data_IF_714771518936
#
_entry.id   IF_714771518936
#
_cell.length_a   1.000
_cell.length_b   1.000
_cell.length_c   1.000
_cell.angle_alpha   90.00
_cell.angle_beta   90.00
_cell.angle_gamma   90.00
#
_symmetry.space_group_name_H-M   'P 1'
#
loop_
_entity.id
_entity.type
_entity.pdbx_description
1 polymer ?
#
# COMPACT_ATOMS: atom_id res chain seq x y z
N UNK A 1 -8.89 -36.82 35.68
CA UNK A 1 -7.50 -36.58 35.16
C UNK A 1 -7.51 -36.91 34.14
N UNK A 2 -7.24 -35.70 33.16
CA UNK A 2 -6.76 -35.37 31.63
C UNK A 2 -5.92 -34.42 31.88
N UNK A 3 -4.37 -34.56 31.88
CA UNK A 3 -3.46 -34.11 31.74
C UNK A 3 -3.56 -33.44 30.33
N UNK A 4 -3.44 -31.94 30.75
CA UNK A 4 -3.15 -31.09 29.76
C UNK A 4 -1.86 -31.12 29.23
N UNK A 5 -0.97 -31.44 28.21
CA UNK A 5 0.21 -30.88 27.97
C UNK A 5 1.09 -29.73 28.59
N UNK A 6 2.66 -29.56 28.85
CA UNK A 6 3.43 -28.10 29.74
C UNK A 6 2.98 -27.08 29.04
N UNK A 7 2.50 -26.13 29.36
CA UNK A 7 2.80 -24.60 29.00
C UNK A 7 3.89 -24.86 27.67
N UNK A 8 3.46 -24.48 26.15
CA UNK A 8 4.42 -23.93 25.85
C UNK A 8 5.01 -22.39 25.74
N UNK A 9 5.43 -22.27 26.66
CA UNK A 9 6.73 -21.93 26.24
C UNK A 9 6.62 -20.25 25.88
N UNK A 10 6.00 -19.18 26.12
CA UNK A 10 6.38 -18.16 25.68
C UNK A 10 7.22 -17.73 25.23
N UNK A 11 8.52 -17.89 24.28
CA UNK A 11 9.10 -17.10 23.68
C UNK A 11 8.94 -15.41 23.84
N UNK A 12 10.12 -14.85 24.41
CA UNK A 12 9.75 -13.33 25.08
C UNK A 12 9.60 -13.06 23.28
N UNK A 13 8.44 -12.17 23.04
CA UNK A 13 8.23 -11.59 21.61
C UNK A 13 9.21 -10.37 21.71
N UNK A 14 10.58 -10.93 20.28
CA UNK A 14 11.91 -9.98 20.63
C UNK A 14 11.47 -8.63 20.37
N UNK A 15 11.23 -7.54 20.79
CA UNK A 15 10.71 -6.41 20.61
C UNK A 15 12.04 -5.71 19.81
N UNK A 16 11.73 -5.53 18.70
CA UNK A 16 13.10 -4.61 17.80
C UNK A 16 13.67 -3.65 18.51
N UNK A 17 14.35 -3.07 19.19
CA UNK A 17 15.19 -2.00 20.05
C UNK A 17 15.92 -1.63 18.87
N UNK A 18 15.33 -0.77 17.74
CA UNK A 18 16.06 -0.08 16.93
C UNK A 18 16.17 1.31 17.45
N UNK A 19 17.61 1.80 17.69
CA UNK A 19 17.65 2.75 18.56
C UNK A 19 17.67 4.03 17.49
N UNK A 20 16.72 4.59 17.80
CA UNK A 20 15.92 5.82 16.82
C UNK A 20 16.97 7.47 16.34
N UNK A 21 18.30 6.60 16.90
CA UNK A 21 19.26 8.05 16.72
C UNK A 21 20.92 8.07 15.38
N UNK A 22 20.19 7.09 14.99
CA UNK A 22 20.94 7.03 13.32
C UNK A 22 20.17 7.02 11.93
N UNK A 23 18.86 7.31 12.34
CA UNK A 23 18.10 7.75 10.87
C UNK A 23 18.46 8.81 10.24
N UNK A 24 19.50 9.24 9.16
CA UNK A 24 19.58 10.60 8.44
C UNK A 24 18.43 10.92 7.66
N UNK A 25 17.95 12.22 7.95
CA UNK A 25 16.37 12.99 7.59
C UNK A 25 16.25 12.42 5.99
N UNK A 26 17.04 12.01 5.30
CA UNK A 26 17.03 11.79 3.47
C UNK A 26 17.08 10.40 3.15
N UNK A 27 16.04 9.48 2.82
CA UNK A 27 15.61 9.11 1.41
C UNK A 27 14.88 7.86 1.56
N UNK A 28 13.48 8.11 1.16
CA UNK A 28 12.97 6.95 0.91
C UNK A 28 12.50 5.98 -0.23
N UNK A 29 14.18 6.06 -0.72
CA UNK A 29 14.52 5.35 -1.99
C UNK A 29 14.99 4.04 -1.29
N UNK A 30 14.53 2.82 -2.47
CA UNK A 30 14.89 1.85 -2.77
C UNK A 30 16.62 1.40 -2.48
N UNK A 31 17.15 0.83 -1.76
CA UNK A 31 18.85 0.41 -2.12
C UNK A 31 18.91 -0.53 -3.20
N UNK A 32 19.52 -1.08 -4.37
CA UNK A 32 19.72 -2.23 -5.28
C UNK A 32 20.53 -3.24 -4.73
N UNK A 33 20.53 -4.35 -4.93
CA UNK A 33 21.32 -5.14 -4.49
C UNK A 33 22.36 -5.62 -5.80
N UNK A 34 23.70 -5.49 -5.16
CA UNK A 34 24.69 -5.99 -6.45
C UNK A 34 24.55 -7.14 -6.88
N UNK A 35 23.61 -7.78 -6.14
CA UNK A 35 23.46 -9.73 -7.12
C UNK A 35 21.86 -10.04 -6.66
N UNK A 36 21.20 -10.11 -7.39
CA UNK A 36 19.55 -10.41 -7.47
C UNK A 36 19.94 -11.90 -7.36
N UNK A 37 18.56 -12.27 -6.70
CA UNK A 37 18.43 -13.53 -5.89
C UNK A 37 18.44 -14.75 -7.81
N UNK A 38 19.64 -16.06 -6.70
CA UNK A 38 19.39 -16.99 -7.69
C UNK A 38 19.22 -18.09 -8.45
N UNK A 39 17.58 -17.74 -8.59
CA UNK A 39 16.66 -18.08 -8.92
C UNK A 39 16.48 -18.25 -10.54
N UNK A 40 16.98 -19.01 -11.76
CA UNK A 40 16.99 -18.24 -13.07
C UNK A 40 15.69 -18.24 -13.62
N UNK A 41 15.13 -17.13 -13.81
CA UNK A 41 13.90 -16.05 -13.68
C UNK A 41 14.21 -15.53 -15.37
N UNK A 42 15.27 -15.78 -15.60
CA UNK A 42 16.06 -15.17 -16.73
C UNK A 42 15.41 -15.27 -18.42
N UNK A 43 13.87 -16.02 -17.90
CA UNK A 43 13.27 -15.73 -19.37
C UNK A 43 11.52 -15.55 -19.32
N UNK A 44 11.93 -15.75 -18.01
CA UNK A 44 10.25 -15.46 -17.19
C UNK A 44 9.67 -13.83 -17.66
N UNK A 45 8.72 -13.44 -18.69
CA UNK A 45 8.75 -12.04 -19.04
C UNK A 45 8.09 -11.33 -17.80
N UNK A 46 7.59 -11.60 -16.76
CA UNK A 46 6.95 -11.11 -15.77
C UNK A 46 8.19 -10.32 -14.86
N UNK A 47 9.12 -11.29 -14.77
CA UNK A 47 10.57 -10.86 -14.20
C UNK A 47 11.43 -9.69 -14.95
N UNK A 48 11.24 -10.27 -16.38
CA UNK A 48 12.05 -9.12 -17.00
C UNK A 48 11.52 -7.61 -17.30
N UNK A 49 9.87 -8.04 -16.67
CA UNK A 49 9.31 -6.70 -16.82
C UNK A 49 9.60 -5.76 -15.76
N UNK A 50 9.67 -6.59 -14.68
CA UNK A 50 10.30 -6.16 -13.08
C UNK A 50 11.19 -5.43 -13.19
N UNK A 51 12.47 -6.31 -13.97
CA UNK A 51 13.23 -5.06 -14.15
C UNK A 51 13.78 -4.12 -14.92
N UNK A 52 12.91 -4.21 -15.74
CA UNK A 52 12.67 -2.66 -16.81
C UNK A 52 12.23 -1.79 -15.76
N UNK A 53 11.42 -1.79 -15.45
CA UNK A 53 10.34 -0.88 -14.26
C UNK A 53 11.60 -0.35 -13.42
N UNK A 54 12.70 -1.50 -12.54
CA UNK A 54 13.47 -0.91 -11.46
C UNK A 54 14.33 -0.23 -12.25
N UNK A 55 15.00 -0.69 -13.42
CA UNK A 55 16.06 -0.09 -13.66
C UNK A 55 15.63 1.30 -14.45
N UNK A 56 14.31 1.79 -15.27
CA UNK A 56 14.07 2.86 -15.49
C UNK A 56 14.01 3.60 -14.32
N UNK A 57 13.49 3.39 -13.28
CA UNK A 57 13.08 4.23 -12.29
C UNK A 57 14.58 4.48 -11.40
N UNK A 58 15.33 3.63 -11.25
CA UNK A 58 16.85 3.73 -10.92
C UNK A 58 16.85 4.23 -9.73
N UNK A 59 17.06 5.33 -9.46
CA UNK A 59 17.58 5.53 -8.23
C UNK A 59 16.44 6.76 -7.53
N UNK A 60 15.55 7.19 -8.42
CA UNK A 60 13.59 7.52 -8.06
C UNK A 60 13.08 6.45 -7.65
N UNK A 61 13.52 4.92 -7.58
CA UNK A 61 12.57 3.84 -7.21
C UNK A 61 12.29 4.69 -5.61
N UNK A 62 10.94 4.65 -5.26
CA UNK A 62 10.49 4.58 -4.17
C UNK A 62 9.12 4.44 -4.26
N UNK A 63 8.08 4.41 -2.48
CA UNK A 63 6.91 3.99 -2.50
C UNK A 63 6.13 5.34 -2.81
N UNK A 64 6.59 6.55 -3.09
CA UNK A 64 5.88 7.59 -3.94
C UNK A 64 5.84 7.30 -5.79
N UNK A 65 6.12 6.30 -6.04
CA UNK A 65 6.09 5.87 -7.43
C UNK A 65 5.38 4.78 -7.89
N UNK A 66 4.96 4.01 -6.65
CA UNK A 66 4.33 2.98 -6.63
C UNK A 66 2.74 2.46 -7.69
N UNK A 67 2.13 4.26 -7.75
CA UNK A 67 0.95 4.43 -8.94
C UNK A 67 1.90 4.10 -10.49
N UNK A 68 3.21 4.49 -10.68
CA UNK A 68 3.93 4.32 -12.12
C UNK A 68 4.38 3.02 -12.14
N UNK A 69 4.64 2.37 -11.43
CA UNK A 69 4.94 0.60 -11.12
C UNK A 69 3.46 -0.07 -11.65
N UNK A 70 2.89 0.72 -11.08
CA UNK A 70 1.63 -0.49 -10.77
C UNK A 70 0.76 0.20 -12.48
N UNK A 71 0.89 1.11 -12.90
CA UNK A 71 0.57 1.54 -14.19
C UNK A 71 1.14 1.11 -15.28
N UNK A 72 2.56 1.02 -15.23
CA UNK A 72 3.66 0.12 -16.23
C UNK A 72 3.03 -1.16 -16.33
N UNK A 73 2.77 -1.91 -14.82
CA UNK A 73 2.31 -3.60 -14.77
C UNK A 73 1.30 -3.71 -15.75
N UNK A 74 0.30 -2.51 -15.21
CA UNK A 74 -1.36 -3.26 -16.18
C UNK A 74 -1.16 -2.75 -17.27
N UNK A 75 -0.70 -1.80 -17.63
CA UNK A 75 -0.15 -1.73 -19.43
C UNK A 75 0.82 -2.52 -20.14
N UNK A 76 1.18 -3.46 -19.65
CA UNK A 76 2.17 -4.71 -19.64
C UNK A 76 1.04 -5.88 -19.82
N UNK A 77 0.81 -6.09 -19.15
CA UNK A 77 -0.76 -7.26 -18.93
C UNK A 77 -1.45 -7.01 -19.57
N UNK A 78 -1.88 -5.95 -19.47
CA UNK A 78 -3.29 -5.55 -20.62
C UNK A 78 -3.25 -5.79 -22.22
N UNK A 79 -1.51 -6.06 -22.46
CA UNK A 79 -1.19 -6.14 -24.11
C UNK A 79 -1.79 -7.80 -24.25
N UNK A 80 -2.26 -8.19 -23.19
CA UNK A 80 -2.30 -9.80 -23.57
C UNK A 80 -3.78 -9.49 -23.09
N UNK A 81 -5.12 -10.02 -24.67
CA UNK A 81 -6.83 -10.26 -24.49
C UNK A 81 -6.70 -11.11 -24.12
N UNK A 82 -5.69 -12.38 -23.88
CA UNK A 82 -6.43 -13.60 -24.22
C UNK A 82 -6.70 -13.96 -21.87
N UNK A 83 -5.97 -12.80 -21.83
CA UNK A 83 -6.11 -13.27 -20.04
C UNK A 83 -7.68 -12.30 -19.66
N UNK A 84 -7.99 -13.30 -18.64
CA UNK A 84 -9.13 -12.70 -17.53
C UNK A 84 -8.68 -11.89 -16.76
N UNK A 85 -9.20 -10.81 -16.56
CA UNK A 85 -9.36 -9.13 -15.58
C UNK A 85 -8.32 -9.89 -14.42
N UNK A 86 -8.92 -11.56 -13.46
CA UNK A 86 -8.02 -12.02 -13.00
C UNK A 86 -6.96 -12.23 -12.52
N UNK A 87 -6.85 -12.97 -14.00
CA UNK A 87 -5.59 -13.29 -14.48
C UNK A 87 -4.38 -12.19 -14.67
N UNK A 88 -5.24 -11.12 -15.09
CA UNK A 88 -4.60 -9.77 -15.18
C UNK A 88 -3.39 -9.08 -13.84
N UNK A 89 -4.48 -9.72 -13.05
CA UNK A 89 -4.35 -8.85 -11.47
C UNK A 89 -3.30 -9.33 -11.04
N UNK A 90 -3.34 -10.40 -10.94
CA UNK A 90 -2.40 -12.04 -10.35
C UNK A 90 -1.12 -11.76 -10.89
N UNK A 91 -0.97 -11.53 -12.09
CA UNK A 91 0.18 -11.07 -13.07
C UNK A 91 1.30 -9.87 -12.80
N UNK A 92 -0.02 -8.39 -12.46
CA UNK A 92 0.21 -7.43 -12.08
C UNK A 92 0.98 -7.10 -10.42
N UNK A 93 0.52 -8.32 -9.33
CA UNK A 93 0.83 -8.70 -8.24
C UNK A 93 2.49 -9.66 -8.28
N UNK A 94 2.43 -10.31 -9.21
CA UNK A 94 3.77 -10.53 -9.56
C UNK A 94 4.82 -10.16 -9.74
N UNK A 95 4.47 -9.18 -10.71
CA UNK A 95 5.63 -8.14 -11.49
C UNK A 95 6.04 -7.46 -9.92
N UNK A 96 5.15 -6.40 -9.28
CA UNK A 96 5.30 -5.73 -8.49
C UNK A 96 6.26 -6.63 -7.35
N UNK A 97 5.99 -8.09 -6.95
CA UNK A 97 6.41 -8.90 -5.75
C UNK A 97 7.71 -9.30 -6.54
N UNK A 98 7.97 -9.06 -7.58
CA UNK A 98 9.41 -9.68 -8.04
C UNK A 98 10.30 -7.97 -7.82
N UNK A 99 9.59 -6.89 -8.39
CA UNK A 99 10.03 -5.62 -7.93
C UNK A 99 10.45 -5.45 -6.35
N UNK A 100 9.89 -5.86 -5.75
CA UNK A 100 10.31 -6.27 -4.25
C UNK A 100 11.29 -7.13 -3.93
N UNK A 101 11.46 -8.16 -4.75
CA UNK A 101 12.62 -8.67 -4.29
C UNK A 101 13.80 -8.40 -5.17
N UNK A 102 13.92 -7.51 -6.04
CA UNK A 102 14.88 -7.02 -6.47
C UNK A 102 15.31 -5.52 -5.44
N UNK A 103 15.10 -5.15 -4.76
CA UNK A 103 14.73 -3.82 -4.15
C UNK A 103 15.26 -4.07 -3.00
N UNK A 104 16.11 -3.52 -2.18
CA UNK A 104 16.19 -3.32 0.09
C UNK A 104 15.27 -2.29 -0.13
N UNK A 105 14.22 -2.44 0.90
CA UNK A 105 13.79 -1.13 1.11
C UNK A 105 14.26 -0.37 2.22
N UNK A 106 14.52 0.78 2.40
CA UNK A 106 15.30 1.70 3.47
C UNK A 106 14.62 1.68 4.64
N UNK A 107 15.34 1.22 5.92
CA UNK A 107 15.30 1.66 7.23
C UNK A 107 14.92 -0.09 7.90
N UNK A 108 14.72 -1.03 7.01
CA UNK A 108 14.53 -2.31 7.97
C UNK A 108 14.73 -3.13 6.97
N UNK A 109 15.64 -4.59 7.75
CA UNK A 109 15.70 -5.73 6.72
C UNK A 109 14.56 -6.48 6.42
N UNK A 110 14.63 -6.87 4.75
CA UNK A 110 13.54 -7.22 4.07
C UNK A 110 13.23 -8.80 4.90
N UNK A 111 13.40 -9.10 5.82
CA UNK A 111 13.13 -9.94 6.89
C UNK A 111 11.54 -9.73 6.75
N UNK A 112 11.19 -8.09 7.24
CA UNK A 112 10.27 -6.98 7.66
C UNK A 112 9.62 -6.78 6.50
N UNK A 113 10.23 -6.07 5.87
CA UNK A 113 9.40 -5.50 5.09
C UNK A 113 9.18 -5.76 4.02
N UNK A 114 9.45 -7.43 2.97
CA UNK A 114 9.32 -7.70 2.07
C UNK A 114 7.60 -8.36 2.37
N UNK A 115 7.63 -9.14 3.31
CA UNK A 115 6.58 -9.31 3.63
C UNK A 115 5.42 -8.34 4.02
N UNK A 116 5.42 -7.12 4.69
CA UNK A 116 4.60 -6.13 4.89
C UNK A 116 4.34 -5.59 3.36
N UNK A 117 5.11 -5.44 2.22
CA UNK A 117 4.80 -4.81 1.19
C UNK A 117 4.12 -5.54 0.59
N UNK A 118 4.17 -7.58 0.25
CA UNK A 118 3.46 -8.24 -0.41
C UNK A 118 2.22 -8.27 0.16
N UNK A 119 2.13 -8.30 1.23
CA UNK A 119 0.91 -7.99 1.80
C UNK A 119 -0.16 -6.86 1.11
N UNK A 120 0.43 -5.99 0.86
CA UNK A 120 -0.63 -4.68 0.74
C UNK A 120 -0.23 -4.72 -0.78
N UNK A 121 0.26 -5.48 -1.66
CA UNK A 121 0.31 -5.56 -2.84
C UNK A 121 -0.92 -5.79 -3.71
N UNK A 122 -1.51 -7.04 -2.90
CA UNK A 122 -3.08 -7.48 -3.49
C UNK A 122 -3.99 -6.70 -3.69
N UNK A 123 -4.74 -5.60 -2.07
CA UNK A 123 -4.99 -4.91 -2.06
C UNK A 123 -5.32 -3.50 -2.99
N UNK A 124 -3.94 -3.29 -3.09
CA UNK A 124 -3.45 -1.95 -4.03
C UNK A 124 -4.10 -2.25 -5.56
N UNK A 125 -3.32 -3.80 -5.62
CA UNK A 125 -4.12 -3.78 -7.67
C UNK A 125 -5.13 -3.76 -7.49
N UNK A 126 -5.94 -4.17 -6.65
CA UNK A 126 -7.19 -4.26 -6.70
C UNK A 126 -8.59 -3.05 -7.05
N UNK A 127 -7.74 -2.24 -5.79
CA UNK A 127 -8.09 -0.69 -5.87
C UNK A 127 -8.07 0.17 -6.84
N UNK A 128 -6.75 -0.17 -7.56
CA UNK A 128 -6.06 0.66 -8.96
C UNK A 128 -6.94 0.22 -9.90
N UNK A 129 -7.24 -1.30 -10.26
CA UNK A 129 -7.64 -1.88 -10.89
C UNK A 129 -9.31 -1.47 -11.23
N UNK A 130 -9.76 -1.27 -9.66
CA UNK A 130 -11.27 -0.59 -9.82
C UNK A 130 -11.62 0.58 -10.57
N UNK A 131 -10.58 1.39 -10.27
CA UNK A 131 -9.97 2.52 -10.76
C UNK A 131 -10.10 3.05 -11.96
N UNK A 132 -9.37 1.98 -13.32
CA UNK A 132 -9.02 1.85 -14.70
C UNK A 132 -10.55 1.62 -14.80
N UNK A 133 -11.36 0.39 -14.22
CA UNK A 133 -12.23 0.07 -14.87
C UNK A 133 -14.06 0.69 -14.66
N UNK A 134 -13.77 1.64 -13.94
CA UNK A 134 -14.91 2.74 -13.45
C UNK A 134 -15.33 2.37 -12.01
N UNK A 135 -15.33 0.95 -11.82
CA UNK A 135 -16.00 0.59 -11.09
C UNK A 135 -15.46 0.54 -9.34
N UNK A 136 -15.20 1.82 -9.36
CA UNK A 136 -14.82 1.95 -7.61
C UNK A 136 -16.51 3.05 -7.71
N UNK A 137 -17.26 2.52 -6.81
CA UNK A 137 -18.86 3.31 -6.44
C UNK A 137 -17.92 4.59 -5.93
N UNK A 138 -18.41 5.33 -6.13
CA UNK A 138 -18.88 6.65 -4.78
C UNK A 138 -19.74 6.30 -3.89
N UNK A 139 -20.15 6.56 -2.49
CA UNK A 139 -21.31 6.42 -1.78
C UNK A 139 -22.02 8.03 -2.22
N UNK A 140 -22.61 8.22 -3.17
CA UNK A 140 -23.53 9.13 -3.10
C UNK A 140 -23.95 9.88 -1.58
N UNK A 141 -23.41 10.82 -1.35
CA UNK A 141 -24.46 11.88 -0.56
C UNK A 141 -25.50 12.98 -0.95
N UNK A 142 -26.55 13.11 -0.37
CA UNK A 142 -27.55 13.70 -0.71
C UNK A 142 -27.78 14.87 -0.25
N UNK A 143 -26.64 15.11 0.78
CA UNK A 143 -26.52 16.00 1.64
C UNK A 143 -25.21 16.39 1.34
N UNK A 144 -24.87 17.94 1.30
CA UNK A 144 -23.77 19.20 1.30
C UNK A 144 -22.89 18.67 1.99
N UNK A 145 -21.67 18.36 1.81
CA UNK A 145 -20.38 18.66 2.84
C UNK A 145 -20.63 19.30 3.96
N UNK A 146 -20.07 18.59 5.21
CA UNK A 146 -19.88 19.12 6.39
C UNK A 146 -18.79 18.61 7.12
N UNK A 147 -18.29 19.32 7.99
CA UNK A 147 -17.49 18.89 8.77
C UNK A 147 -17.72 17.88 9.77
N UNK A 148 -19.01 17.98 10.27
CA UNK A 148 -19.30 16.58 11.29
C UNK A 148 -19.29 15.63 10.53
N UNK A 149 -20.02 15.31 9.77
CA UNK A 149 -20.24 14.40 8.81
C UNK A 149 -18.79 13.73 8.67
N UNK A 150 -18.01 14.61 8.16
CA UNK A 150 -16.49 13.92 7.44
C UNK A 150 -15.85 13.60 9.04
N UNK A 151 -15.83 14.48 10.00
CA UNK A 151 -15.26 13.93 11.56
C UNK A 151 -16.07 12.48 11.71
N UNK A 152 -17.27 12.63 11.46
CA UNK A 152 -18.26 11.22 12.06
C UNK A 152 -17.92 10.07 11.67
N UNK A 153 -17.69 10.36 9.66
CA UNK A 153 -17.06 9.51 9.20
C UNK A 153 -15.71 8.26 9.68
N UNK A 154 -14.61 9.52 9.62
CA UNK A 154 -13.27 9.37 10.13
C UNK A 154 -13.10 8.67 11.47
N UNK A 155 -14.26 9.03 12.55
CA UNK A 155 -13.98 8.11 13.85
C UNK A 155 -14.65 7.01 13.38
N UNK A 156 -16.01 6.39 12.77
CA UNK A 156 -16.11 5.64 12.74
C UNK A 156 -15.48 4.58 11.90
N UNK A 157 -14.61 5.23 10.65
CA UNK A 157 -13.51 4.42 9.83
C UNK A 157 -12.73 3.69 10.97
N UNK A 158 -11.71 4.82 12.11
CA UNK A 158 -10.68 4.53 12.68
C UNK A 158 -11.45 3.64 13.82
N UNK A 159 -12.35 3.33 14.21
CA UNK A 159 -13.22 2.75 15.03
C UNK A 159 -13.46 0.91 14.05
N UNK A 160 -13.43 1.00 13.23
CA UNK A 160 -13.49 -0.49 12.21
C UNK A 160 -12.55 -0.61 12.42
N UNK A 161 -11.51 -0.03 12.46
CA UNK A 161 -9.65 -0.75 12.42
C UNK A 161 -9.26 -0.76 14.07
N UNK A 162 -9.20 -0.03 14.61
CA UNK A 162 -8.91 0.06 15.93
C UNK A 162 -8.51 -1.16 16.89
N UNK A 163 -9.16 -2.32 15.98
CA UNK A 163 -9.20 -3.72 16.95
C UNK A 163 -8.43 -4.73 16.37
N UNK A 164 -6.94 -4.70 15.83
CA UNK A 164 -6.63 -5.27 15.29
C UNK A 164 -5.87 -4.86 13.36
N UNK A 165 -5.84 -3.49 13.56
CA UNK A 165 -5.19 -2.62 12.26
C UNK A 165 -4.10 -3.38 11.51
N UNK A 166 -4.50 -4.23 10.44
CA UNK A 166 -3.44 -5.39 9.41
C UNK A 166 -2.94 -3.86 7.97
N UNK A 167 -1.94 -4.00 8.15
CA UNK A 167 -1.21 -3.60 7.10
C UNK A 167 -2.36 -3.55 5.60
N UNK A 168 -3.23 -4.56 5.48
CA UNK A 168 -3.41 -4.82 4.14
C UNK A 168 -5.18 -3.61 4.27
N UNK A 169 -5.16 -3.43 5.69
CA UNK A 169 -6.66 -2.63 5.94
C UNK A 169 -6.05 -1.52 5.60
N UNK A 170 -4.94 -0.73 4.98
CA UNK A 170 -4.52 0.71 4.56
C UNK A 170 -5.12 0.83 3.60
N UNK A 171 -5.07 -0.16 2.85
CA UNK A 171 -5.63 0.12 1.29
C UNK A 171 -6.91 0.10 1.30
N UNK A 172 -7.62 -0.62 1.92
CA UNK A 172 -8.94 -0.66 1.84
C UNK A 172 -9.51 0.42 2.65
N UNK A 173 -9.10 1.01 4.16
CA UNK A 173 -9.07 2.77 4.51
C UNK A 173 -9.22 3.55 3.45
N UNK A 174 -8.17 3.18 2.27
CA UNK A 174 -8.53 4.75 0.99
C UNK A 174 -8.80 4.00 0.16
N UNK A 175 -9.81 3.19 0.02
CA UNK A 175 -10.63 2.90 -1.10
C UNK A 175 -11.89 3.20 -0.21
N UNK A 176 -11.98 3.54 1.11
CA UNK A 176 -13.07 3.92 1.95
C UNK A 176 -13.54 5.43 1.59
N UNK A 177 -12.16 6.09 2.08
CA UNK A 177 -11.91 7.67 2.49
C UNK A 177 -12.19 8.12 0.68
N UNK A 178 -11.96 7.74 -0.38
CA UNK A 178 -11.68 8.15 -1.78
C UNK A 178 -13.33 7.76 -2.04
N UNK A 179 -13.88 6.50 -1.88
CA UNK A 179 -15.82 6.12 -1.82
C UNK A 179 -16.68 7.60 -1.43
N UNK A 180 -16.18 7.50 -0.24
CA UNK A 180 -17.26 8.80 0.76
C UNK A 180 -17.08 9.88 0.13
N UNK A 181 -15.62 10.79 0.21
CA UNK A 181 -15.95 12.25 -0.53
C UNK A 181 -15.65 12.24 -1.90
N UNK A 182 -15.41 11.13 -2.70
CA UNK A 182 -16.11 11.32 -4.22
C UNK A 182 -17.36 11.42 -4.28
N UNK A 183 -18.30 11.15 -3.15
CA UNK A 183 -19.58 11.06 -3.06
C UNK A 183 -20.67 12.63 -3.07
N UNK A 184 -19.75 13.45 -2.40
CA UNK A 184 -19.70 15.05 -2.62
C UNK A 184 -19.56 15.85 -4.07
N UNK A 185 -20.74 15.92 -4.08
CA UNK A 185 -20.64 17.09 -5.68
C UNK A 185 -19.93 18.27 -5.63
N UNK A 186 -20.19 18.76 -4.70
CA UNK A 186 -20.10 20.27 -3.49
C UNK A 186 -18.53 20.55 -3.67
N UNK A 187 -17.95 19.50 -3.62
CA UNK A 187 -16.41 19.82 -3.18
C UNK A 187 -15.70 19.57 -4.60
N UNK A 188 -14.72 20.45 -4.63
CA UNK A 188 -13.56 20.62 -5.54
C UNK A 188 -12.75 18.98 -5.42
N UNK A 189 -12.06 19.32 -7.16
CA UNK A 189 -11.05 17.61 -6.62
C UNK A 189 -10.15 17.75 -6.13
N UNK A 190 -9.30 18.82 -5.84
CA UNK A 190 -8.10 19.38 -5.06
C UNK A 190 -9.05 19.42 -3.49
N UNK A 191 -9.85 19.82 -2.84
CA UNK A 191 -10.19 19.53 -1.49
C UNK A 191 -10.88 18.34 -1.23
N UNK A 192 -11.33 16.99 -2.72
CA UNK A 192 -11.08 15.64 -2.55
C UNK A 192 -10.55 15.23 -1.85
N UNK A 193 -9.06 15.41 -2.89
CA UNK A 193 -7.57 14.77 -2.35
C UNK A 193 -7.61 15.54 -0.82
N UNK A 194 -7.39 16.00 -0.30
CA UNK A 194 -6.72 16.90 0.51
C UNK A 194 -7.85 16.30 1.23
N UNK A 195 -9.23 16.48 1.50
CA UNK A 195 -9.84 15.64 2.53
C UNK A 195 -9.73 14.21 2.38
N UNK A 196 -9.26 13.19 1.14
CA UNK A 196 -8.47 11.62 1.24
C UNK A 196 -8.21 11.38 2.35
N UNK A 197 -6.48 12.40 1.93
CA UNK A 197 -5.57 11.78 2.44
C UNK A 197 -5.84 12.39 4.24
N UNK A 198 -6.48 13.44 4.65
CA UNK A 198 -6.74 14.03 6.20
C UNK A 198 -7.26 13.00 6.86
N UNK A 199 -8.26 12.42 6.42
CA UNK A 199 -8.82 10.93 6.75
C UNK A 199 -7.50 9.91 6.88
N UNK A 200 -6.96 8.95 5.84
CA UNK A 200 -5.60 8.45 5.59
C UNK A 200 -4.90 9.16 6.87
N UNK A 201 -4.67 9.87 6.72
CA UNK A 201 -3.44 10.48 7.95
C UNK A 201 -3.63 10.56 9.25
N UNK A 202 -5.28 10.44 10.13
CA UNK A 202 -5.80 10.67 11.03
C UNK A 202 -6.11 9.01 11.59
N UNK A 203 -5.91 8.33 10.41
CA UNK A 203 -6.29 6.52 10.64
C UNK A 203 -5.01 6.42 11.29
N UNK A 204 -3.99 6.66 10.43
CA UNK A 204 -2.31 6.04 10.72
C UNK A 204 -2.02 6.65 12.13
N UNK A 205 -2.38 8.20 12.54
CA UNK A 205 -1.96 8.76 13.21
C UNK A 205 -2.28 7.93 14.95
N UNK A 206 -3.58 7.30 14.59
CA UNK A 206 -4.28 7.26 15.81
C UNK A 206 -4.89 5.29 15.61
N UNK A 207 -3.99 4.62 14.87
CA UNK A 207 -4.11 2.92 15.08
C UNK A 207 -2.64 2.58 14.79
N UNK A 208 -2.05 2.09 16.47
CA UNK A 208 -0.75 0.92 16.26
C UNK A 208 -0.68 0.14 15.15
N UNK A 209 0.20 0.05 14.38
CA UNK A 209 0.98 -0.69 13.65
C UNK A 209 1.36 -2.20 14.25
N UNK A 210 1.17 -3.28 13.84
CA UNK A 210 1.93 -4.59 14.55
C UNK A 210 3.54 -5.11 13.61
N UNK A 211 4.05 -5.14 14.99
CA UNK A 211 5.71 -5.31 14.34
C UNK A 211 6.53 -4.40 14.23
N UNK A 212 5.97 -3.14 13.56
CA UNK A 212 6.97 -2.19 13.36
C UNK A 212 6.69 -0.53 14.21
N UNK A 213 7.99 -0.02 14.68
CA UNK A 213 7.13 1.23 14.97
C UNK A 213 7.13 2.61 14.34
N UNK A 214 6.15 3.09 14.84
CA UNK A 214 5.06 4.08 13.90
C UNK A 214 6.27 5.03 13.51
N UNK A 215 7.28 5.56 14.11
CA UNK A 215 8.02 6.18 13.43
C UNK A 215 9.08 5.87 12.20
N UNK A 216 8.70 4.87 11.48
CA UNK A 216 9.03 3.61 10.38
C UNK A 216 7.87 4.06 9.69
N UNK A 217 6.85 3.02 9.94
CA UNK A 217 5.92 2.73 9.35
C UNK A 217 4.77 3.80 8.93
N UNK A 218 4.95 5.05 9.55
CA UNK A 218 3.76 5.87 9.69
C UNK A 218 4.56 7.40 7.93
N UNK A 219 5.60 7.21 8.06
CA UNK A 219 6.02 8.09 6.76
C UNK A 219 5.60 6.97 5.77
N UNK A 220 6.51 5.87 5.70
CA UNK A 220 6.06 5.25 4.56
C UNK A 220 4.40 4.95 4.20
N UNK A 221 3.49 5.00 4.86
CA UNK A 221 2.16 5.02 4.72
C UNK A 221 1.83 6.22 3.63
N UNK A 222 2.24 7.39 4.84
CA UNK A 222 1.86 7.97 4.18
C UNK A 222 2.54 8.88 2.38
N UNK A 223 3.81 8.50 2.74
CA UNK A 223 4.49 8.06 1.31
C UNK A 223 3.47 7.48 0.09
N UNK A 224 2.88 6.41 0.40
CA UNK A 224 2.36 5.26 -0.30
C UNK A 224 0.22 6.36 -0.75
N UNK A 225 0.00 6.82 0.59
CA UNK A 225 -1.37 7.03 0.58
C UNK A 225 -1.25 8.71 -0.62
N UNK A 226 -1.24 9.07 -0.59
CA UNK A 226 -0.62 10.59 -1.07
C UNK A 226 -0.89 10.19 -2.24
N UNK A 227 -0.14 9.50 -3.51
CA UNK A 227 -0.10 9.33 -4.79
C UNK A 227 -0.59 8.48 -5.15
N UNK A 228 -1.30 7.32 -4.48
CA UNK A 228 -2.78 6.28 -4.45
C UNK A 228 -3.48 7.58 -4.67
N UNK A 229 -4.09 8.25 -3.81
CA UNK A 229 -5.70 9.10 -3.41
C UNK A 229 -5.61 9.81 -4.72
N UNK A 230 -4.26 10.42 -5.40
CA UNK A 230 -4.34 12.01 -6.27
C UNK A 230 -4.34 10.84 -7.57
N UNK A 231 -3.76 9.35 -8.05
CA UNK A 231 -3.83 9.06 -9.00
C UNK A 231 -5.27 8.28 -8.95
N UNK A 232 -6.04 8.06 -8.28
CA UNK A 232 -7.72 7.71 -8.59
C UNK A 232 -8.45 8.46 -8.39
N UNK A 233 -8.38 9.74 -7.89
CA UNK A 233 -9.41 10.82 -7.92
C UNK A 233 -8.61 11.56 -9.49
N UNK A 234 -7.42 11.38 -9.99
CA UNK A 234 -7.45 11.95 -11.54
C UNK A 234 -8.17 11.08 -12.78
N UNK A 235 -8.74 9.93 -11.94
CA UNK A 235 -9.66 9.25 -13.03
C UNK A 235 -10.87 8.95 -12.82
N UNK A 236 -11.76 9.15 -11.66
CA UNK A 236 -13.13 9.43 -11.52
C UNK A 236 -13.75 10.38 -12.39
#
# INVERSE_FOLDING_TARGET
MLDLPPDVSSKPLTEINVTVTDLPQTTERFIFWDTPPQEDFSNDPLFLKAQDIVNKLGQELSWKNATLILEESFNFVSSDATLSIEAQKQQVVTIFNYIIDLTDTPYLPDTYTDPLFKILVPPLVDLISKSFKGTLVPIISTQPFTRESFLKFTEELKNTFTINFRWQDLVTCIGDAISFIAGFSDLALQDKKDLSIEIINFIIDNTDTPYVPDSISDPLFKALARPVIEYIFDRL
#
